data_IF_894668150720
#
_entry.id   IF_894668150720
#
_cell.length_a   1.000
_cell.length_b   1.000
_cell.length_c   1.000
_cell.angle_alpha   90.00
_cell.angle_beta   90.00
_cell.angle_gamma   90.00
#
_symmetry.space_group_name_H-M   'P 1'
#
loop_
_entity.id
_entity.type
_entity.pdbx_description
1 polymer ?
#
# COMPACT_ATOMS: atom_id res chain seq x y z
N UNK A 1 -36.12 -22.54 10.08
CA UNK A 1 -35.50 -22.01 9.24
C UNK A 1 -34.34 -22.05 9.32
N UNK A 2 -33.11 -23.02 8.53
CA UNK A 2 -31.68 -23.12 8.61
C UNK A 2 -31.30 -21.70 7.98
N UNK A 3 -30.20 -21.11 8.10
CA UNK A 3 -29.43 -20.03 7.17
C UNK A 3 -28.60 -20.73 7.02
N UNK A 4 -28.64 -20.63 5.60
CA UNK A 4 -27.85 -21.78 4.89
C UNK A 4 -26.32 -20.80 4.50
N UNK A 5 -25.73 -21.27 5.26
CA UNK A 5 -24.07 -20.46 5.30
C UNK A 5 -23.95 -21.05 3.98
N UNK A 6 -23.76 -19.92 2.56
CA UNK A 6 -23.04 -19.92 1.76
C UNK A 6 -21.13 -19.82 2.11
N UNK A 7 -20.92 -21.00 2.08
CA UNK A 7 -19.24 -21.07 2.25
C UNK A 7 -19.04 -20.77 1.02
N UNK A 8 -18.61 -19.81 0.75
CA UNK A 8 -17.81 -18.65 -0.68
C UNK A 8 -16.70 -20.10 -0.36
N UNK A 9 -16.73 -20.98 -1.67
CA UNK A 9 -15.16 -21.53 -1.70
C UNK A 9 -14.16 -21.32 -2.24
N UNK A 10 -13.22 -21.59 -1.16
CA UNK A 10 -12.15 -20.45 -0.99
C UNK A 10 -11.09 -21.43 -2.14
N UNK A 11 -10.32 -20.63 -3.11
CA UNK A 11 -9.71 -21.60 -3.83
C UNK A 11 -8.50 -21.97 -2.95
N UNK A 12 -8.19 -23.62 -3.26
CA UNK A 12 -7.54 -24.32 -2.82
C UNK A 12 -5.69 -24.28 -3.97
N UNK A 13 -4.93 -23.72 -3.36
CA UNK A 13 -3.32 -23.22 -3.92
C UNK A 13 -2.68 -24.63 -4.22
N UNK A 14 -2.97 -25.57 -3.73
CA UNK A 14 -2.18 -26.73 -3.85
C UNK A 14 -2.82 -27.17 -5.69
N UNK A 15 -4.10 -27.05 -5.27
CA UNK A 15 -4.49 -27.83 -6.66
C UNK A 15 -4.76 -26.51 -8.00
N UNK A 16 -4.86 -25.41 -7.88
CA UNK A 16 -4.78 -24.92 -8.81
C UNK A 16 -3.23 -24.57 -9.48
N UNK A 17 -2.17 -24.86 -8.67
CA UNK A 17 -0.79 -25.09 -9.20
C UNK A 17 -0.54 -26.39 -9.56
N UNK A 18 -1.43 -27.26 -8.87
CA UNK A 18 -0.84 -28.61 -9.79
C UNK A 18 -1.85 -28.69 -11.19
N UNK A 19 -3.30 -28.18 -11.53
CA UNK A 19 -3.38 -27.82 -12.51
C UNK A 19 -2.93 -27.01 -13.28
N UNK A 20 -2.10 -26.05 -12.76
CA UNK A 20 -1.85 -24.81 -13.74
C UNK A 20 -2.97 -23.80 -14.43
N UNK A 21 -3.47 -23.50 -13.32
CA UNK A 21 -4.81 -22.44 -13.43
C UNK A 21 -4.35 -21.16 -12.31
N UNK A 22 -3.27 -21.20 -11.85
CA UNK A 22 -2.73 -20.33 -10.59
C UNK A 22 -2.45 -19.40 -11.50
N UNK A 23 -3.25 -18.08 -10.81
CA UNK A 23 -2.71 -16.76 -11.31
C UNK A 23 -2.74 -15.71 -10.20
N UNK A 24 -1.78 -14.89 -10.44
CA UNK A 24 -1.44 -13.79 -9.38
C UNK A 24 -1.37 -12.64 -9.80
N UNK A 25 -1.69 -11.86 -9.49
CA UNK A 25 -1.48 -10.34 -9.37
C UNK A 25 -0.51 -10.20 -8.58
N UNK A 26 0.38 -9.13 -9.07
CA UNK A 26 1.43 -8.29 -8.36
C UNK A 26 0.89 -7.26 -8.44
N UNK A 27 0.77 -5.91 -6.89
CA UNK A 27 0.28 -5.10 -6.91
C UNK A 27 1.45 -4.33 -6.73
N UNK A 28 2.90 -4.86 -6.68
CA UNK A 28 3.82 -3.92 -6.39
C UNK A 28 4.16 -3.73 -5.01
N UNK A 29 5.15 -4.24 -4.39
CA UNK A 29 5.77 -4.29 -3.46
C UNK A 29 5.98 -2.89 -2.45
N UNK A 30 5.81 -2.02 -3.50
CA UNK A 30 6.35 -0.36 -3.01
C UNK A 30 4.93 0.34 -3.82
N UNK A 31 3.53 -0.04 -4.10
CA UNK A 31 2.59 0.59 -4.37
C UNK A 31 1.68 1.16 -3.25
N UNK A 32 1.73 2.42 -3.32
CA UNK A 32 1.22 2.89 -1.94
C UNK A 32 0.12 4.06 -2.06
N UNK A 33 -0.57 3.60 -3.25
CA UNK A 33 -2.00 4.15 -3.87
C UNK A 33 -3.28 3.51 -3.46
N UNK A 34 -3.31 3.86 -2.46
CA UNK A 34 -4.42 2.51 -1.54
C UNK A 34 -5.56 2.44 -2.23
N UNK A 35 -6.13 3.88 -3.07
CA UNK A 35 -7.45 3.97 -4.13
C UNK A 35 -7.25 2.43 -5.39
N UNK A 36 -5.87 2.77 -6.06
CA UNK A 36 -5.56 1.77 -7.07
C UNK A 36 -5.42 0.41 -6.30
N UNK A 37 -5.32 0.49 -5.11
CA UNK A 37 -4.82 -0.86 -4.65
C UNK A 37 -6.31 -1.68 -4.13
N UNK A 38 -7.13 -1.11 -3.86
CA UNK A 38 -8.84 -1.53 -3.42
C UNK A 38 -9.17 -1.75 -4.56
N UNK A 39 -9.00 -1.21 -5.98
CA UNK A 39 -9.77 -1.40 -7.75
C UNK A 39 -8.97 -2.16 -7.81
N UNK A 40 -7.79 -2.40 -7.82
CA UNK A 40 -7.09 -3.72 -8.45
C UNK A 40 -7.69 -4.82 -7.87
N UNK A 41 -7.89 -4.68 -6.57
CA UNK A 41 -8.14 -6.15 -5.74
C UNK A 41 -9.33 -7.09 -6.09
N UNK A 42 -10.04 -5.64 -6.09
CA UNK A 42 -11.60 -5.77 -6.60
C UNK A 42 -11.75 -6.35 -8.12
N UNK A 43 -11.03 -5.79 -8.99
CA UNK A 43 -11.45 -6.52 -10.28
C UNK A 43 -10.83 -6.99 -11.05
N UNK A 44 -9.60 -7.38 -10.52
CA UNK A 44 -8.68 -8.56 -10.70
C UNK A 44 -9.21 -9.93 -10.08
N UNK A 45 -9.53 -9.26 -8.84
CA UNK A 45 -10.44 -10.72 -8.57
C UNK A 45 -11.85 -10.71 -9.28
N UNK A 46 -12.43 -10.00 -9.67
CA UNK A 46 -13.89 -10.56 -10.36
C UNK A 46 -13.27 -10.87 -11.69
N UNK A 47 -12.55 -10.69 -12.14
CA UNK A 47 -11.56 -11.88 -13.57
C UNK A 47 -11.29 -12.69 -13.20
N UNK A 48 -11.24 -13.45 -11.99
CA UNK A 48 -10.77 -15.05 -11.64
C UNK A 48 -9.39 -15.35 -10.97
N UNK A 49 -8.43 -13.94 -10.50
CA UNK A 49 -7.32 -14.58 -10.44
C UNK A 49 -7.50 -15.28 -9.21
N UNK A 50 -6.35 -16.17 -8.42
CA UNK A 50 -6.08 -17.12 -7.62
C UNK A 50 -5.57 -16.26 -6.32
N UNK A 51 -5.17 -15.30 -6.65
CA UNK A 51 -3.69 -14.75 -5.74
C UNK A 51 -3.91 -13.12 -6.14
N UNK A 52 -3.81 -12.48 -4.88
CA UNK A 52 -3.57 -10.58 -4.91
C UNK A 52 -2.42 -10.69 -4.07
N UNK A 53 -1.17 -10.32 -4.46
CA UNK A 53 0.20 -9.82 -3.77
C UNK A 53 0.58 -8.53 -3.65
N UNK A 54 0.77 -8.11 -2.33
CA UNK A 54 0.80 -6.69 -2.12
C UNK A 54 1.75 -6.19 -0.72
N UNK A 55 1.68 -5.02 -0.69
CA UNK A 55 3.42 -4.43 0.31
C UNK A 55 2.58 -4.96 1.44
N UNK A 56 4.03 -4.95 2.13
CA UNK A 56 3.83 -5.46 3.73
C UNK A 56 3.75 -4.06 4.42
N UNK A 57 2.61 -3.16 4.01
CA UNK A 57 2.17 -2.04 4.94
C UNK A 57 0.39 -2.37 5.23
N UNK A 58 0.36 -1.66 6.29
CA UNK A 58 -0.82 -1.98 7.12
C UNK A 58 -2.08 -1.43 6.35
N UNK A 59 -1.60 0.10 5.63
CA UNK A 59 -2.80 1.17 4.76
C UNK A 59 -3.03 0.21 3.73
N UNK A 60 -1.87 -0.62 3.02
CA UNK A 60 -2.49 -1.12 1.83
C UNK A 60 -3.21 -2.58 2.16
N UNK A 61 -2.62 -2.93 2.99
CA UNK A 61 -3.43 -4.38 3.48
C UNK A 61 -4.72 -4.34 3.36
N UNK A 62 -4.69 -3.08 4.26
CA UNK A 62 -6.58 -2.74 4.76
C UNK A 62 -7.08 -2.06 3.49
N UNK A 63 -6.37 -1.25 2.53
CA UNK A 63 -7.35 -1.26 1.44
C UNK A 63 -7.33 -2.46 0.52
N UNK A 64 -6.06 -3.28 0.48
CA UNK A 64 -6.91 -4.63 -0.01
C UNK A 64 -7.86 -5.68 0.10
N UNK A 65 -7.99 -5.67 1.53
CA UNK A 65 -9.13 -5.96 1.92
C UNK A 65 -9.99 -5.24 1.78
N UNK A 66 -10.67 -4.28 1.72
CA UNK A 66 -11.56 -3.32 1.28
C UNK A 66 -12.08 -3.79 -0.10
N UNK A 67 -11.06 -3.95 -0.92
CA UNK A 67 -11.53 -4.25 -2.53
C UNK A 67 -11.95 -5.15 -2.43
N UNK A 68 -11.31 -6.79 -1.37
CA UNK A 68 -11.59 -8.16 -1.54
C UNK A 68 -12.81 -7.99 -0.92
N UNK A 69 -13.09 -7.51 -0.16
CA UNK A 69 -14.64 -7.23 0.55
C UNK A 69 -15.78 -7.13 -0.19
N UNK A 70 -15.94 -5.88 -0.73
CA UNK A 70 -16.52 -5.32 -2.18
C UNK A 70 -16.99 -6.49 -3.05
N UNK A 71 -16.00 -7.62 -3.47
CA UNK A 71 -15.77 -8.56 -4.91
C UNK A 71 -16.34 -9.39 -3.66
N UNK A 72 -16.10 -10.00 -2.93
CA UNK A 72 -17.20 -11.29 -1.56
C UNK A 72 -18.87 -10.86 -2.11
N UNK A 73 -19.20 -9.40 -1.80
CA UNK A 73 -20.23 -8.77 -1.41
C UNK A 73 -20.96 -8.73 -3.03
N UNK A 74 -19.92 -8.75 -4.12
CA UNK A 74 -20.90 -8.46 -5.21
C UNK A 74 -20.87 -9.98 -5.98
N UNK A 75 -20.53 -11.38 -4.84
CA UNK A 75 -21.03 -12.46 -5.53
C UNK A 75 -19.74 -13.42 -5.97
N UNK A 76 -18.80 -12.65 -6.24
CA UNK A 76 -17.37 -13.18 -6.42
C UNK A 76 -16.92 -14.30 -5.27
N UNK A 77 -15.21 -14.95 -5.79
CA UNK A 77 -14.53 -15.79 -4.86
C UNK A 77 -13.94 -14.89 -4.34
N UNK A 78 -13.48 -15.13 -3.41
CA UNK A 78 -12.59 -14.04 -2.92
C UNK A 78 -11.23 -14.75 -2.71
N UNK A 79 -9.95 -14.17 -3.78
CA UNK A 79 -9.01 -14.82 -3.96
C UNK A 79 -7.77 -14.60 -2.52
N UNK A 80 -6.76 -15.20 -2.78
CA UNK A 80 -5.59 -15.33 -2.04
C UNK A 80 -5.36 -14.00 -2.10
N UNK A 81 -4.66 -13.44 -0.60
CA UNK A 81 -4.50 -12.58 -0.29
C UNK A 81 -2.44 -12.44 0.37
N UNK A 82 -1.64 -12.34 -0.47
CA UNK A 82 -0.07 -12.67 0.00
C UNK A 82 0.61 -11.05 0.31
N UNK A 83 0.93 -11.28 0.95
CA UNK A 83 2.06 -9.84 1.52
C UNK A 83 3.24 -10.04 1.52
N UNK A 84 4.17 -9.10 0.75
CA UNK A 84 5.46 -9.65 0.14
C UNK A 84 6.05 -8.85 1.58
N UNK A 85 6.95 -9.14 2.06
CA UNK A 85 7.59 -8.81 2.87
C UNK A 85 9.55 -9.22 2.75
N UNK A 86 10.06 -7.68 3.07
CA UNK A 86 11.47 -7.45 2.64
C UNK A 86 12.20 -7.60 3.52
N UNK A 87 13.41 -8.68 3.41
CA UNK A 87 14.23 -8.93 4.40
C UNK A 87 15.22 -7.67 4.72
N UNK A 88 15.43 -6.29 4.20
CA UNK A 88 16.00 -5.20 4.44
C UNK A 88 15.47 -4.28 3.86
N UNK A 89 16.21 -3.31 3.92
CA UNK A 89 15.54 -1.84 3.46
C UNK A 89 15.23 -1.61 1.99
N UNK A 90 13.63 -1.36 2.19
CA UNK A 90 13.48 -1.46 0.45
C UNK A 90 13.98 -0.21 -0.32
N UNK A 91 14.63 -0.61 -1.63
CA UNK A 91 15.02 0.01 -1.92
C UNK A 91 14.01 1.16 -2.89
N UNK A 92 12.38 0.76 -3.17
CA UNK A 92 11.46 0.93 -3.99
C UNK A 92 10.27 1.85 -2.68
N UNK A 93 10.81 1.56 -1.68
CA UNK A 93 9.78 2.34 -0.57
C UNK A 93 10.04 3.63 -0.77
N UNK A 94 8.83 4.52 -1.38
CA UNK A 94 9.28 5.91 -1.20
C UNK A 94 8.82 6.72 0.30
N UNK A 95 9.21 6.99 0.75
CA UNK A 95 9.02 7.80 2.55
C UNK A 95 9.40 9.33 2.43
N UNK A 96 8.33 10.12 2.39
CA UNK A 96 8.58 11.68 2.39
C UNK A 96 9.57 11.83 3.74
N UNK A 97 10.58 12.82 3.44
CA UNK A 97 11.80 13.91 4.00
C UNK A 97 11.69 14.77 4.41
N UNK A 98 12.23 15.59 5.47
CA UNK A 98 12.42 16.66 5.34
C UNK A 98 13.65 17.00 6.73
N UNK A 99 14.01 18.03 6.92
CA UNK A 99 14.76 18.80 8.18
C UNK A 99 13.78 19.41 8.56
N UNK A 100 13.93 19.06 10.13
CA UNK A 100 13.03 19.54 10.93
C UNK A 100 13.90 21.39 11.28
N UNK A 101 14.63 21.46 11.67
CA UNK A 101 15.57 22.72 11.56
C UNK A 101 15.33 23.42 10.31
N UNK A 102 15.06 23.20 9.28
CA UNK A 102 14.55 24.49 8.37
C UNK A 102 13.14 24.74 8.47
N UNK A 103 12.50 24.18 9.29
CA UNK A 103 11.28 24.68 8.94
C UNK A 103 10.93 25.76 10.09
N UNK A 104 10.65 26.83 9.64
CA UNK A 104 10.37 28.35 9.96
C UNK A 104 9.53 27.83 11.49
N UNK A 105 9.30 28.70 12.67
CA UNK A 105 8.70 28.74 14.05
C UNK A 105 6.99 28.69 13.89
N UNK A 106 7.20 29.72 12.94
CA UNK A 106 6.02 30.70 12.52
C UNK A 106 5.09 29.86 11.65
N UNK A 107 5.38 28.93 10.77
CA UNK A 107 5.04 27.82 9.66
C UNK A 107 3.68 27.06 10.21
N UNK A 108 2.64 27.29 9.56
CA UNK A 108 1.05 26.75 10.13
C UNK A 108 1.39 25.33 9.68
N UNK A 109 2.60 24.67 9.22
CA UNK A 109 2.12 23.07 9.66
C UNK A 109 1.39 22.23 8.61
N UNK A 110 0.79 22.92 7.54
CA UNK A 110 -0.56 22.29 6.57
C UNK A 110 0.25 20.71 6.49
N UNK A 111 1.55 20.16 6.41
CA UNK A 111 1.99 18.96 6.05
C UNK A 111 1.45 18.16 6.98
N UNK A 112 1.83 18.41 8.51
CA UNK A 112 0.93 17.52 9.47
C UNK A 112 -0.54 17.56 9.57
N UNK A 113 -1.33 18.26 9.38
CA UNK A 113 -3.24 18.27 8.91
C UNK A 113 -3.71 17.59 7.76
N UNK A 114 -2.46 16.98 6.88
CA UNK A 114 -2.86 16.62 5.49
C UNK A 114 -2.43 15.58 5.46
N UNK A 115 -1.45 14.86 6.92
CA UNK A 115 -1.08 13.52 6.53
C UNK A 115 -1.92 12.29 7.20
N UNK A 116 -2.66 11.99 6.28
CA UNK A 116 -3.33 10.62 6.56
C UNK A 116 -3.55 9.74 8.00
N UNK A 117 -1.88 9.37 8.14
CA UNK A 117 -1.07 8.75 8.59
C UNK A 117 -0.65 9.22 9.84
N UNK A 118 -0.87 10.44 10.17
CA UNK A 118 0.11 10.99 11.11
C UNK A 118 1.14 11.10 11.45
N UNK A 119 2.47 10.92 10.03
CA UNK A 119 3.06 10.50 10.00
C UNK A 119 4.31 11.71 10.56
N UNK A 120 3.60 12.71 10.46
CA UNK A 120 4.23 14.13 10.53
C UNK A 120 3.95 14.43 11.40
N UNK A 121 5.08 14.58 12.59
CA UNK A 121 4.57 15.54 13.96
C UNK A 121 5.25 17.23 14.40
N UNK A 122 5.17 17.77 15.34
CA UNK A 122 5.67 19.17 15.63
C UNK A 122 7.54 18.81 15.43
N UNK A 123 8.06 18.22 16.50
CA UNK A 123 8.95 18.40 17.03
C UNK A 123 9.71 17.24 16.58
N UNK A 124 9.34 16.36 15.35
CA UNK A 124 9.96 14.95 14.94
C UNK A 124 9.84 15.47 13.26
N UNK A 125 11.03 14.44 12.50
CA UNK A 125 11.24 14.29 10.92
C UNK A 125 9.44 13.68 10.71
N UNK A 126 9.98 13.12 9.58
CA UNK A 126 8.63 11.71 9.03
C UNK A 126 8.79 10.53 10.06
N UNK A 127 7.92 10.09 10.67
CA UNK A 127 8.06 8.93 10.94
C UNK A 127 8.16 7.57 9.77
N UNK A 128 8.84 7.33 9.72
CA UNK A 128 9.01 6.34 8.67
C UNK A 128 8.39 5.34 8.61
N UNK A 129 7.85 4.74 9.98
CA UNK A 129 7.27 3.62 10.34
C UNK A 129 5.42 3.87 10.01
N UNK A 130 4.98 4.94 10.36
CA UNK A 130 3.46 5.52 9.98
C UNK A 130 3.52 5.92 8.69
N UNK A 131 4.86 6.36 7.95
CA UNK A 131 4.22 6.94 6.33
C UNK A 131 4.39 6.53 5.32
N UNK A 132 3.15 5.77 4.17
CA UNK A 132 3.44 4.98 3.20
C UNK A 132 3.55 5.71 2.09
N UNK A 133 4.23 7.06 2.01
CA UNK A 133 4.85 7.36 0.84
C UNK A 133 3.19 7.78 -0.39
N UNK A 134 2.49 8.84 0.35
CA UNK A 134 1.24 9.12 -0.54
C UNK A 134 1.13 10.10 -0.93
N UNK A 135 2.66 10.81 -0.44
CA UNK A 135 3.11 12.52 -1.07
C UNK A 135 2.28 13.76 -1.20
N UNK A 136 1.18 13.70 -0.27
CA UNK A 136 -0.05 14.96 0.08
C UNK A 136 0.86 16.11 0.44
N UNK A 137 2.09 15.48 1.35
CA UNK A 137 2.54 16.71 2.01
C UNK A 137 3.62 17.42 1.54
N UNK A 138 4.25 17.06 0.25
CA UNK A 138 5.13 17.75 -0.86
C UNK A 138 4.59 19.22 -1.05
N UNK A 139 3.09 18.36 -2.13
CA UNK A 139 2.63 20.14 -2.29
C UNK A 139 1.97 20.87 -1.38
N UNK A 140 1.93 20.66 -0.33
CA UNK A 140 1.10 20.60 1.20
C UNK A 140 2.04 21.77 1.57
N UNK A 141 3.62 21.49 1.46
CA UNK A 141 4.86 22.78 2.16
C UNK A 141 4.66 23.71 1.53
N UNK A 142 4.20 24.71 2.02
CA UNK A 142 4.61 26.76 1.27
C UNK A 142 6.03 26.74 1.48
N UNK A 143 7.16 25.85 1.90
CA UNK A 143 8.75 26.16 1.55
C UNK A 143 8.81 25.23 1.00
N UNK A 144 8.82 24.34 0.09
CA UNK A 144 8.72 23.13 -0.61
C UNK A 144 10.89 22.03 0.34
N UNK A 145 10.13 21.93 1.53
CA UNK A 145 11.21 21.59 2.24
C UNK A 145 10.92 19.92 2.21
N UNK A 146 10.09 19.98 2.01
CA UNK A 146 9.66 18.46 1.75
C UNK A 146 9.59 17.68 0.43
N UNK A 147 10.97 16.23 0.41
CA UNK A 147 11.28 15.78 -0.12
C UNK A 147 10.90 14.26 -0.27
N UNK A 148 10.70 13.42 -1.20
CA UNK A 148 10.47 12.07 -1.67
C UNK A 148 12.34 11.75 -0.99
N UNK A 149 12.40 11.14 -0.17
CA UNK A 149 13.37 9.63 -0.43
C UNK A 149 13.12 8.26 -0.98
N UNK A 150 13.76 8.29 -2.41
CA UNK A 150 13.90 6.93 -3.22
C UNK A 150 15.41 6.55 -2.85
N UNK A 151 15.47 5.65 -2.27
CA UNK A 151 16.57 4.75 -2.22
C UNK A 151 17.86 4.11 -3.71
N UNK A 152 16.69 4.17 -4.79
CA UNK A 152 16.47 3.67 -5.79
C UNK A 152 17.92 5.05 -6.58
N UNK A 153 17.51 6.24 -6.25
CA UNK A 153 18.74 7.07 -6.40
C UNK A 153 20.49 6.62 -6.01
N UNK A 154 20.59 5.95 -5.24
CA UNK A 154 21.73 6.12 -4.60
C UNK A 154 21.98 4.81 -5.19
N UNK A 155 21.71 3.88 -6.00
CA UNK A 155 22.43 2.71 -6.53
C UNK A 155 22.29 2.65 -8.21
N UNK A 156 22.38 3.44 -8.95
CA UNK A 156 22.59 3.85 -10.18
C UNK A 156 23.81 4.41 -10.40
N UNK A 157 24.62 3.04 -10.95
CA UNK A 157 25.98 3.52 -11.69
C UNK A 157 26.12 4.44 -12.20
N UNK A 158 25.74 5.53 -12.27
CA UNK A 158 26.51 7.01 -13.21
C UNK A 158 26.77 6.53 -14.26
N UNK A 159 26.86 6.36 -15.56
CA UNK A 159 27.63 5.74 -17.03
C UNK A 159 28.00 7.26 -17.34
#
# INVERSE_FOLDING_TARGET
MATDESTAVQLNPDQCLTRGTWVKLICGASNQDLTAIADLCALYGAAGVSCVDVAADSAVIRAARQGLDWLVESGFTRPWLMVSVSDGPDAHFRKAWFDPKRCPSDCPRPCERICPADAITFNTAVDARRCYGCGRCLPACPHGYISELSLIHISEPTR
#
